data_IF_047509837456
#
_entry.id   IF_047509837456
#
_cell.length_a   1.000
_cell.length_b   1.000
_cell.length_c   1.000
_cell.angle_alpha   90.00
_cell.angle_beta   90.00
_cell.angle_gamma   90.00
#
_symmetry.space_group_name_H-M   'P 1'
#
loop_
_entity.id
_entity.type
_entity.pdbx_description
1 polymer ?
#
# COMPACT_ATOMS: atom_id res chain seq x y z
N UNK A 1 -3.11 2.39 19.73
CA UNK A 1 -2.79 2.78 19.03
C UNK A 1 -2.55 2.37 17.77
N UNK A 2 -3.54 1.26 17.61
CA UNK A 2 -2.45 -0.05 16.64
C UNK A 2 -3.90 -0.73 16.03
N UNK A 3 -4.87 -1.13 16.71
CA UNK A 3 -5.85 -1.52 17.18
C UNK A 3 -7.16 -1.22 16.06
N UNK A 4 -7.41 0.14 16.24
CA UNK A 4 -8.48 0.98 15.69
C UNK A 4 -8.20 1.08 14.27
N UNK A 5 -6.84 1.47 13.97
CA UNK A 5 -6.26 1.39 12.39
C UNK A 5 -6.28 0.64 12.08
N UNK A 6 -5.86 -1.01 12.31
CA UNK A 6 -6.15 -2.15 11.71
C UNK A 6 -7.45 -2.61 11.70
N UNK A 7 -8.68 -2.13 12.26
CA UNK A 7 -9.86 -2.25 12.29
C UNK A 7 -10.74 -1.32 11.38
N UNK A 8 -10.36 0.28 10.61
CA UNK A 8 -10.46 1.15 9.89
C UNK A 8 -9.94 0.40 8.79
N UNK A 9 -8.92 0.19 8.72
CA UNK A 9 -7.89 -1.14 7.39
C UNK A 9 -9.08 -2.74 6.77
N UNK A 10 -9.33 -2.90 7.69
CA UNK A 10 -10.26 -4.24 6.97
C UNK A 10 -11.88 -3.45 6.84
N UNK A 11 -12.24 -2.47 7.60
CA UNK A 11 -13.51 -1.66 6.99
C UNK A 11 -13.37 -1.34 5.83
N UNK A 12 -12.34 -0.37 5.46
CA UNK A 12 -12.47 -0.12 3.97
C UNK A 12 -12.20 -0.95 3.04
N UNK A 13 -11.21 -1.88 3.26
CA UNK A 13 -11.42 -3.56 2.60
C UNK A 13 -12.70 -4.19 1.94
N UNK A 14 -13.45 -4.24 2.93
CA UNK A 14 -14.95 -4.45 2.98
C UNK A 14 -15.91 -3.48 2.45
N UNK A 15 -15.45 -2.22 2.08
CA UNK A 15 -16.43 -1.22 1.37
C UNK A 15 -17.60 -0.94 2.62
N UNK A 16 -17.20 -1.20 4.40
CA UNK A 16 -18.10 -0.64 5.11
C UNK A 16 -18.00 0.98 4.84
N UNK A 17 -18.95 1.70 4.44
CA UNK A 17 -18.82 3.09 4.64
C UNK A 17 -18.81 3.68 5.93
N UNK A 18 -20.33 3.52 6.47
CA UNK A 18 -20.51 3.64 7.90
C UNK A 18 -19.55 3.49 9.44
N UNK A 19 -19.01 2.05 8.80
CA UNK A 19 -18.28 1.60 10.43
C UNK A 19 -16.76 1.66 9.65
N UNK A 20 -16.05 1.83 8.81
CA UNK A 20 -15.05 3.46 8.54
C UNK A 20 -15.24 4.59 8.88
N UNK A 21 -16.37 5.33 8.53
CA UNK A 21 -15.97 6.96 9.11
C UNK A 21 -16.70 6.67 10.88
N UNK A 22 -17.50 5.60 11.32
CA UNK A 22 -17.17 5.64 12.93
C UNK A 22 -15.65 4.88 13.69
N UNK A 23 -14.89 4.46 12.82
CA UNK A 23 -13.54 4.03 13.43
C UNK A 23 -12.78 5.21 13.26
N UNK A 24 -13.08 6.34 12.09
CA UNK A 24 -12.15 7.20 11.93
C UNK A 24 -12.48 8.25 13.33
N UNK A 25 -13.67 8.61 13.16
CA UNK A 25 -13.75 9.13 14.67
C UNK A 25 -13.31 8.75 15.70
N UNK A 26 -13.40 7.47 15.89
CA UNK A 26 -12.48 6.95 17.47
C UNK A 26 -10.91 7.41 17.04
N UNK A 27 -10.50 6.89 15.78
CA UNK A 27 -9.03 7.40 15.87
C UNK A 27 -8.70 8.84 15.98
N UNK A 28 -9.43 9.63 15.74
CA UNK A 28 -9.49 11.05 16.14
C UNK A 28 -9.79 11.15 17.63
N UNK A 29 -10.75 11.15 17.70
CA UNK A 29 -11.08 11.50 19.46
C UNK A 29 -9.77 10.60 20.30
N UNK A 30 -9.49 9.59 20.07
CA UNK A 30 -8.11 8.84 20.72
C UNK A 30 -6.82 9.46 20.06
N UNK A 31 -6.68 10.48 19.30
CA UNK A 31 -5.49 11.31 19.12
C UNK A 31 -5.70 12.33 20.01
N UNK A 32 -7.13 13.33 20.04
CA UNK A 32 -7.51 14.06 20.80
C UNK A 32 -7.13 14.15 22.34
N UNK A 33 -7.11 12.54 22.46
CA UNK A 33 -7.03 12.39 23.98
C UNK A 33 -5.11 11.91 24.21
N UNK A 34 -4.51 11.81 23.42
CA UNK A 34 -3.00 10.62 23.18
C UNK A 34 -2.18 11.08 23.03
N UNK A 35 -2.51 12.17 21.95
CA UNK A 35 -1.45 12.41 20.86
C UNK A 35 -2.16 14.13 20.24
N UNK A 36 -0.90 15.14 20.86
CA UNK A 36 -1.32 16.54 20.38
C UNK A 36 -0.35 17.16 19.30
N UNK A 37 0.14 16.14 18.76
CA UNK A 37 1.11 16.06 17.73
C UNK A 37 0.38 16.31 16.31
N UNK A 38 0.44 17.39 15.95
CA UNK A 38 -0.42 17.23 14.27
C UNK A 38 0.73 16.86 13.25
N UNK A 39 1.91 16.54 13.63
CA UNK A 39 2.99 15.82 12.68
C UNK A 39 2.65 14.53 12.82
N UNK A 40 2.57 13.76 14.43
CA UNK A 40 2.64 12.74 14.36
C UNK A 40 0.96 12.24 13.63
N UNK A 41 -0.06 12.85 13.61
CA UNK A 41 -1.52 12.28 13.48
C UNK A 41 -1.09 12.71 11.84
N UNK A 42 -0.75 13.53 11.07
CA UNK A 42 -0.38 13.46 9.82
C UNK A 42 0.22 12.11 9.43
N UNK A 43 1.13 11.92 10.15
CA UNK A 43 2.35 10.67 9.46
C UNK A 43 1.08 9.43 9.41
N UNK A 44 0.82 9.26 10.33
CA UNK A 44 -0.18 7.95 10.58
C UNK A 44 -1.75 8.30 9.50
N UNK A 45 -2.26 9.38 9.41
CA UNK A 45 -3.39 9.34 7.87
C UNK A 45 -2.27 8.99 6.55
N UNK A 46 -1.47 9.81 6.40
CA UNK A 46 -0.78 9.24 5.23
C UNK A 46 0.04 8.01 5.44
N UNK A 47 0.41 7.03 5.85
CA UNK A 47 0.12 5.95 6.56
C UNK A 47 -1.07 5.21 5.84
N UNK A 48 -2.01 5.42 6.45
CA UNK A 48 -3.54 4.70 6.40
C UNK A 48 -3.68 5.42 4.68
N UNK A 49 -3.62 6.05 4.51
CA UNK A 49 -3.47 6.47 2.81
C UNK A 49 -3.02 5.82 2.06
N UNK A 50 -1.89 5.70 2.22
CA UNK A 50 -0.63 4.52 1.33
C UNK A 50 -0.93 3.19 1.37
N UNK A 51 -1.63 2.35 2.67
CA UNK A 51 -2.46 1.47 2.57
C UNK A 51 -3.58 1.32 1.64
N UNK A 52 -4.64 2.42 2.06
CA UNK A 52 -5.85 2.59 1.56
C UNK A 52 -5.75 2.34 -0.37
N UNK A 53 -4.65 3.28 -0.61
CA UNK A 53 -4.42 3.36 -1.96
C UNK A 53 -3.84 2.05 -2.91
N UNK A 54 -3.54 1.17 -1.47
CA UNK A 54 -2.30 0.28 -2.77
C UNK A 54 -3.53 -1.04 -2.12
N UNK A 55 -4.24 -0.81 -1.26
CA UNK A 55 -5.70 -1.94 -1.01
C UNK A 55 -6.56 -1.75 -2.38
N UNK A 56 -6.97 -0.68 -3.29
CA UNK A 56 -7.65 0.01 -4.75
C UNK A 56 -6.45 -1.00 -5.51
N UNK A 57 -5.24 -0.78 -5.16
CA UNK A 57 -4.33 -1.12 -6.95
C UNK A 57 -4.46 -2.06 -7.19
N UNK A 58 -4.45 -2.93 -5.87
CA UNK A 58 -5.17 -4.60 -5.76
C UNK A 58 -6.06 -4.82 -7.23
N UNK A 59 -6.58 -4.14 -7.16
CA UNK A 59 -8.33 -4.05 -7.95
C UNK A 59 -8.22 -3.71 -9.38
N UNK A 60 -6.94 -2.69 -9.71
CA UNK A 60 -6.85 -1.94 -10.67
C UNK A 60 -5.78 -2.77 -11.46
N UNK A 61 -6.65 -2.88 -13.07
CA UNK A 61 -5.55 -3.47 -13.96
C UNK A 61 -5.23 -3.11 -15.15
N UNK A 62 -5.96 -1.59 -15.66
CA UNK A 62 -5.57 -0.43 -16.54
C UNK A 62 -4.96 0.14 -16.01
N UNK A 63 -3.56 0.97 -16.62
CA UNK A 63 -2.56 2.11 -16.58
C UNK A 63 -3.86 3.05 -16.70
N UNK A 64 -4.76 3.45 -16.81
CA UNK A 64 -5.53 5.19 -16.76
C UNK A 64 -5.92 5.19 -15.49
N UNK A 65 -6.36 4.13 -14.77
CA UNK A 65 -6.88 3.95 -13.99
C UNK A 65 -5.35 4.01 -12.92
N UNK A 66 -4.65 3.03 -13.01
CA UNK A 66 -3.32 3.56 -12.00
C UNK A 66 -2.83 4.38 -12.06
N UNK A 67 -2.93 5.29 -12.86
CA UNK A 67 -2.16 7.18 -13.16
C UNK A 67 -3.30 7.83 -12.44
N UNK A 68 -4.66 8.16 -12.57
CA UNK A 68 -5.83 8.27 -11.65
C UNK A 68 -5.51 8.36 -10.29
N UNK A 69 -5.65 7.10 -9.80
CA UNK A 69 -5.41 6.65 -8.63
C UNK A 69 -4.04 7.23 -8.15
N UNK A 70 -2.96 7.22 -8.56
CA UNK A 70 -1.72 8.54 -8.24
C UNK A 70 -2.13 9.60 -7.78
N UNK A 71 -3.10 10.33 -9.11
CA UNK A 71 -2.99 11.92 -8.93
C UNK A 71 -4.12 11.96 -7.90
N UNK A 72 -4.68 11.18 -7.87
CA UNK A 72 -5.92 11.43 -6.67
C UNK A 72 -4.95 11.03 -5.32
N UNK A 73 -3.95 10.35 -4.79
CA UNK A 73 -3.35 10.11 -4.12
C UNK A 73 -2.42 11.73 -3.83
N UNK A 74 -1.94 11.95 -4.86
CA UNK A 74 -0.72 12.91 -4.61
C UNK A 74 -1.92 14.33 -4.45
N UNK A 75 -2.91 14.24 -5.11
CA UNK A 75 -3.77 15.83 -4.55
C UNK A 75 -3.92 15.61 -3.06
N UNK A 76 -4.67 14.13 -2.64
CA UNK A 76 -4.78 13.94 -0.85
C UNK A 76 -3.24 14.73 0.29
N UNK A 77 -2.15 13.86 -0.22
CA UNK A 77 -0.90 13.98 0.26
C UNK A 77 -0.48 15.48 0.33
N UNK A 78 -1.16 16.39 -0.83
CA UNK A 78 -0.48 17.84 -0.77
C UNK A 78 -1.82 18.37 0.17
N UNK A 79 -2.99 17.99 0.08
CA UNK A 79 -3.57 18.49 1.25
C UNK A 79 -3.56 18.64 2.56
N UNK A 80 -2.90 17.26 2.88
CA UNK A 80 -1.95 17.13 4.04
C UNK A 80 -0.94 17.58 4.82
N UNK A 81 0.30 18.24 2.98
CA UNK A 81 1.08 18.70 3.54
C UNK A 81 1.04 20.39 4.00
N UNK A 82 0.00 20.75 3.52
CA UNK A 82 -0.59 22.25 3.97
C UNK A 82 -1.20 22.53 4.70
N UNK A 83 -1.78 22.11 5.75
CA UNK A 83 -2.76 22.18 6.18
C UNK A 83 -2.21 22.34 7.82
N UNK A 84 -2.41 22.92 8.68
CA UNK A 84 -2.00 23.10 10.25
C UNK A 84 -2.54 23.05 10.98
N UNK A 85 -3.55 22.38 11.50
CA UNK A 85 -4.49 21.39 12.15
C UNK A 85 -5.78 21.46 12.11
N UNK A 86 -6.57 22.28 11.69
CA UNK A 86 -8.16 22.60 11.48
C UNK A 86 -8.93 21.63 10.87
N UNK A 87 -8.01 21.55 9.33
CA UNK A 87 -9.19 20.77 8.59
C UNK A 87 -8.50 19.14 8.64
N UNK A 88 -7.27 18.73 9.62
CA UNK A 88 -7.02 17.13 9.83
C UNK A 88 -8.39 16.40 9.48
N UNK A 89 -9.12 16.17 10.15
CA UNK A 89 -10.35 15.36 10.56
C UNK A 89 -10.58 15.76 9.44
N UNK A 90 -11.13 16.33 8.64
CA UNK A 90 -12.09 16.75 7.30
C UNK A 90 -11.50 16.02 6.12
N UNK A 91 -10.07 16.25 6.31
CA UNK A 91 -9.18 15.67 5.41
C UNK A 91 -8.98 14.09 5.35
N UNK A 92 -8.91 13.54 6.88
CA UNK A 92 -8.96 12.32 7.23
C UNK A 92 -10.61 11.34 6.16
N UNK A 93 -11.80 11.98 6.94
CA UNK A 93 -12.88 11.45 6.45
C UNK A 93 -12.51 11.70 5.18
N UNK A 94 -12.07 12.88 4.09
CA UNK A 94 -12.43 12.85 2.70
C UNK A 94 -11.39 11.98 2.22
N UNK A 95 -10.47 11.30 2.76
CA UNK A 95 -9.63 9.87 2.33
C UNK A 95 -10.55 8.82 2.26
N UNK A 96 -11.21 8.31 3.89
CA UNK A 96 -12.02 7.37 3.97
C UNK A 96 -13.12 6.79 2.93
N UNK A 97 -13.88 7.93 2.83
CA UNK A 97 -15.02 8.40 1.75
C UNK A 97 -14.67 7.62 0.50
N UNK A 98 -13.47 8.48 0.11
CA UNK A 98 -12.78 8.08 -0.95
C UNK A 98 -12.09 6.81 -1.38
N UNK A 99 -12.06 6.13 -0.32
CA UNK A 99 -11.63 5.07 -0.51
C UNK A 99 -12.88 3.08 -0.02
N UNK A 100 -13.73 3.89 0.50
CA UNK A 100 -15.28 3.74 0.70
C UNK A 100 -15.85 3.21 -0.48
N UNK A 101 -16.28 4.23 -1.11
CA UNK A 101 -17.33 4.72 -2.15
C UNK A 101 -16.82 4.78 -3.35
N UNK A 102 -15.53 5.11 -4.07
CA UNK A 102 -14.85 5.34 -5.02
C UNK A 102 -14.73 3.84 -5.86
N UNK A 103 -14.77 2.95 -4.94
CA UNK A 103 -14.18 1.63 -5.44
C UNK A 103 -15.06 1.27 -7.13
N UNK A 104 -16.19 1.56 -7.21
CA UNK A 104 -16.93 1.33 -7.98
C UNK A 104 -16.88 1.81 -9.62
N UNK A 105 -16.16 2.93 -9.97
CA UNK A 105 -15.84 3.78 -10.45
C UNK A 105 -14.79 2.38 -11.21
N UNK A 106 -13.94 1.97 -10.53
CA UNK A 106 -12.49 1.39 -10.93
C UNK A 106 -12.54 0.32 -11.16
N UNK A 107 -13.81 -0.67 -10.59
CA UNK A 107 -13.98 -2.36 -10.75
C UNK A 107 -14.21 -2.91 -11.85
N UNK A 108 -14.19 -1.93 -12.84
CA UNK A 108 -15.03 -2.31 -14.42
C UNK A 108 -13.29 -2.35 -14.75
N UNK A 109 -12.12 -3.63 -14.79
CA UNK A 109 -11.69 -4.37 -15.15
C UNK A 109 -10.95 -5.31 -14.99
N UNK A 110 -11.12 -6.16 -14.31
CA UNK A 110 -10.96 -8.04 -13.34
C UNK A 110 -11.77 -8.48 -13.90
N UNK A 111 -12.29 -8.82 -15.09
CA UNK A 111 -13.57 -10.19 -15.50
C UNK A 111 -12.93 -11.25 -14.99
N UNK A 112 -11.63 -11.43 -14.73
CA UNK A 112 -11.03 -12.46 -14.51
C UNK A 112 -10.70 -13.17 -12.83
N UNK A 113 -11.53 -14.30 -12.63
CA UNK A 113 -10.76 -14.60 -11.16
C UNK A 113 -9.98 -15.04 -10.69
N UNK A 114 -8.96 -15.68 -11.32
CA UNK A 114 -7.72 -16.17 -11.58
C UNK A 114 -6.56 -14.74 -11.77
N UNK A 115 -6.62 -14.26 -12.18
CA UNK A 115 -5.48 -12.63 -11.92
C UNK A 115 -5.22 -12.84 -10.29
N UNK A 116 -7.13 -12.21 -10.08
CA UNK A 116 -7.26 -11.69 -9.05
C UNK A 116 -6.34 -12.78 -7.90
N UNK A 117 -6.90 -13.74 -7.91
CA UNK A 117 -6.47 -15.11 -7.03
C UNK A 117 -4.60 -15.33 -7.13
N UNK A 118 -3.98 -14.78 -7.80
CA UNK A 118 -2.62 -14.78 -8.46
C UNK A 118 -2.08 -13.88 -7.50
N UNK A 119 -2.73 -12.76 -7.89
CA UNK A 119 -2.47 -11.55 -7.03
C UNK A 119 -2.22 -11.60 -5.23
N UNK A 120 -3.46 -11.69 -5.17
CA UNK A 120 -3.84 -12.38 -3.52
C UNK A 120 -2.81 -13.20 -3.27
N UNK A 121 -2.45 -13.84 -3.78
CA UNK A 121 -1.72 -15.29 -3.40
C UNK A 121 0.04 -14.70 -3.06
N UNK A 122 0.03 -13.77 -4.13
CA UNK A 122 1.60 -12.98 -4.38
C UNK A 122 1.64 -12.15 -2.99
N UNK A 123 0.89 -11.36 -2.76
CA UNK A 123 1.23 -10.39 -1.82
C UNK A 123 1.22 -11.24 -0.39
N UNK A 124 0.11 -11.81 0.07
CA UNK A 124 -0.01 -12.52 0.93
C UNK A 124 1.47 -13.45 1.30
N UNK A 125 2.26 -13.76 0.39
CA UNK A 125 3.45 -14.63 0.68
C UNK A 125 4.99 -13.96 0.21
N UNK A 126 4.45 -12.79 -0.59
CA UNK A 126 5.31 -12.07 -1.28
C UNK A 126 7.42 -12.10 -0.43
N UNK A 127 7.25 -12.43 0.85
CA UNK A 127 8.64 -12.13 1.61
C UNK A 127 9.40 -13.91 1.05
N UNK A 128 8.65 -14.81 1.16
CA UNK A 128 8.51 -16.33 0.47
C UNK A 128 8.87 -16.47 -1.58
N UNK A 129 9.81 -17.18 -1.36
CA UNK A 129 10.31 -17.52 -2.86
C UNK A 129 8.79 -18.05 -3.66
N UNK A 130 8.29 -17.00 -4.57
CA UNK A 130 7.49 -17.26 -5.20
C UNK A 130 8.20 -17.25 -6.74
N UNK A 131 7.70 -18.47 -7.86
CA UNK A 131 8.11 -18.61 -9.31
C UNK A 131 6.59 -18.81 -9.86
N UNK A 132 7.03 -18.90 -11.18
CA UNK A 132 5.71 -19.29 -11.63
C UNK A 132 4.93 -20.69 -11.66
N UNK A 133 5.99 -21.65 -11.14
CA UNK A 133 5.73 -22.98 -11.16
C UNK A 133 4.93 -23.48 -10.13
N UNK A 134 5.32 -22.68 -8.87
CA UNK A 134 4.72 -22.49 -7.30
C UNK A 134 3.11 -21.84 -7.72
N UNK A 135 3.04 -21.20 -8.44
CA UNK A 135 1.75 -20.48 -8.70
C UNK A 135 0.97 -21.36 -9.75
N UNK A 136 1.57 -21.38 -10.42
CA UNK A 136 0.60 -22.43 -11.74
C UNK A 136 0.76 -23.38 -10.89
N UNK A 137 1.27 -24.17 -9.95
CA UNK A 137 0.74 -25.77 -9.68
C UNK A 137 -0.38 -25.12 -8.77
N UNK A 138 -0.20 -24.38 -7.83
CA UNK A 138 -1.52 -23.81 -6.78
C UNK A 138 -2.75 -23.54 -7.53
N UNK A 139 -2.70 -23.19 -8.45
CA UNK A 139 -3.84 -22.61 -9.56
C UNK A 139 -4.33 -23.47 -10.24
N UNK A 140 -3.37 -24.84 -10.65
CA UNK A 140 -3.84 -25.96 -11.44
C UNK A 140 -4.04 -25.35 -12.84
N UNK A 141 -3.39 -24.33 -13.05
CA UNK A 141 -3.07 -24.00 -14.78
C UNK A 141 -1.65 -24.09 -15.09
N UNK A 142 -1.11 -23.92 -16.73
CA UNK A 142 0.07 -24.12 -17.11
C UNK A 142 0.52 -22.44 -16.72
N UNK A 143 1.95 -22.84 -16.79
CA UNK A 143 3.04 -21.65 -16.47
C UNK A 143 3.18 -20.17 -17.07
N UNK A 144 3.17 -21.06 -18.70
CA UNK A 144 2.95 -19.94 -20.06
C UNK A 144 1.61 -19.29 -19.49
N UNK A 145 0.53 -20.38 -19.10
CA UNK A 145 -1.11 -19.24 -19.12
C UNK A 145 -0.69 -18.33 -18.26
N UNK A 146 -0.54 -18.90 -16.98
CA UNK A 146 -0.14 -17.77 -16.20
C UNK A 146 0.55 -16.32 -16.17
N UNK A 147 1.65 -16.56 -16.76
CA UNK A 147 2.70 -15.68 -17.49
C UNK A 147 2.18 -14.67 -18.30
N UNK A 148 1.50 -15.07 -19.45
CA UNK A 148 0.86 -14.37 -20.14
C UNK A 148 -0.92 -13.72 -19.53
N UNK A 149 -1.09 -14.25 -19.00
CA UNK A 149 -2.19 -13.61 -17.57
C UNK A 149 -1.92 -12.91 -17.16
N UNK A 150 -0.82 -12.89 -16.03
CA UNK A 150 -0.28 -11.70 -15.23
C UNK A 150 0.19 -10.12 -16.23
N UNK A 151 0.88 -10.38 -17.43
CA UNK A 151 1.31 -9.34 -18.58
C UNK A 151 0.26 -9.05 -19.24
N UNK A 152 -0.77 -9.91 -19.29
CA UNK A 152 -1.92 -8.65 -20.14
C UNK A 152 -3.18 -8.18 -19.08
N UNK A 153 -2.88 -8.36 -18.18
CA UNK A 153 -3.96 -7.86 -17.12
C UNK A 153 -2.95 -7.07 -15.93
N UNK A 154 -1.92 -6.62 -15.92
CA UNK A 154 -0.98 -6.16 -15.14
C UNK A 154 0.25 -5.54 -15.88
N UNK A 155 0.37 -5.05 -16.89
CA UNK A 155 1.16 -4.64 -18.24
C UNK A 155 2.77 -5.14 -17.90
N UNK A 156 2.95 -6.25 -16.29
CA UNK A 156 4.47 -6.33 -16.05
C UNK A 156 4.45 -8.04 -15.89
N UNK A 157 5.85 -8.13 -15.32
CA UNK A 157 6.39 -9.58 -15.10
C UNK A 157 6.05 -9.90 -13.44
N UNK A 158 5.70 -11.13 -13.49
CA UNK A 158 5.79 -11.87 -12.14
C UNK A 158 7.24 -11.32 -10.53
N UNK A 159 8.35 -11.56 -11.44
CA UNK A 159 9.40 -10.67 -10.32
C UNK A 159 9.04 -8.86 -10.17
N UNK A 160 8.54 -8.22 -10.95
CA UNK A 160 8.44 -6.76 -11.00
C UNK A 160 7.47 -6.54 -10.64
N UNK A 161 6.13 -7.20 -10.10
CA UNK A 161 5.52 -7.55 -9.50
C UNK A 161 5.83 -7.96 -7.63
N UNK A 162 6.59 -8.82 -7.88
CA UNK A 162 7.19 -9.46 -6.04
C UNK A 162 7.71 -8.10 -5.74
N UNK A 163 8.64 -7.78 -6.32
CA UNK A 163 9.68 -6.69 -5.85
C UNK A 163 8.92 -5.55 -5.87
N UNK A 164 8.12 -4.85 -6.45
CA UNK A 164 6.70 -3.86 -5.80
C UNK A 164 6.21 -3.69 -4.52
N UNK A 165 5.47 -5.32 -4.27
CA UNK A 165 5.06 -5.41 -3.12
C UNK A 165 5.97 -5.76 -1.98
N UNK A 166 7.38 -6.45 -2.15
CA UNK A 166 8.49 -6.35 -1.31
C UNK A 166 8.70 -4.83 -0.96
N UNK A 167 8.71 -3.79 -1.90
CA UNK A 167 9.22 -2.65 -1.50
C UNK A 167 8.12 -1.69 -0.91
N UNK A 168 7.08 -1.94 -0.87
CA UNK A 168 5.92 -1.35 -0.55
C UNK A 168 5.57 -1.70 1.08
N UNK A 169 5.97 -2.71 1.46
CA UNK A 169 6.38 -3.11 2.54
C UNK A 169 7.28 -3.12 3.08
N UNK A 170 8.25 -2.48 2.45
CA UNK A 170 9.76 -2.25 3.68
C UNK A 170 9.82 -0.67 3.67
N UNK A 171 8.20 -0.20 3.63
CA UNK A 171 8.43 1.30 3.85
C UNK A 171 7.78 1.19 5.06
N UNK A 172 7.47 0.43 5.74
CA UNK A 172 6.68 0.54 7.08
C UNK A 172 7.86 0.09 8.03
N UNK A 173 8.71 -0.88 7.34
CA UNK A 173 10.18 -1.42 8.09
C UNK A 173 11.00 -0.18 8.22
N UNK A 174 11.42 0.69 6.91
CA UNK A 174 12.32 1.81 7.08
C UNK A 174 11.70 2.78 8.00
N UNK A 175 10.50 3.10 8.74
CA UNK A 175 9.92 4.01 9.06
C UNK A 175 10.18 3.42 10.36
N UNK A 176 9.68 2.41 10.89
CA UNK A 176 9.10 2.28 12.35
C UNK A 176 10.04 1.35 13.09
N UNK A 177 11.38 1.61 12.41
CA UNK A 177 12.13 0.05 13.10
C UNK A 177 13.50 0.29 12.83
N UNK A 178 13.99 0.06 13.39
CA UNK A 178 15.90 0.58 13.85
C UNK A 178 16.71 -1.03 12.45
N UNK A 179 15.54 -1.67 12.18
CA UNK A 179 15.97 -2.75 11.12
C UNK A 179 17.31 -2.53 10.45
N UNK A 180 18.73 -2.42 10.05
CA UNK A 180 19.57 -2.36 8.86
C UNK A 180 18.67 -2.92 7.68
N UNK A 181 19.47 -2.29 6.52
CA UNK A 181 18.92 -2.03 4.95
C UNK A 181 18.69 -3.53 4.39
N UNK A 182 19.81 -4.19 5.43
CA UNK A 182 20.26 -5.58 4.79
C UNK A 182 19.22 -6.98 5.47
N UNK A 183 18.50 -6.69 6.64
CA UNK A 183 17.96 -6.92 7.40
C UNK A 183 16.43 -6.84 7.06
N UNK A 184 16.03 -5.85 6.51
CA UNK A 184 14.80 -5.60 5.95
C UNK A 184 14.87 -6.41 4.77
N UNK A 185 15.48 -6.41 3.33
CA UNK A 185 16.01 -6.99 2.13
C UNK A 185 15.96 -8.46 2.50
N UNK A 186 16.58 -8.80 3.74
CA UNK A 186 16.57 -10.21 4.17
C UNK A 186 15.00 -11.03 4.13
N UNK A 187 14.40 -10.29 5.38
CA UNK A 187 12.79 -10.14 5.42
C UNK A 187 11.90 -10.52 4.45
N UNK A 188 11.93 -9.14 3.88
CA UNK A 188 11.37 -9.45 2.54
C UNK A 188 11.53 -10.22 1.31
N UNK A 189 12.37 -11.30 1.27
CA UNK A 189 12.68 -12.11 0.60
C UNK A 189 13.41 -11.67 -0.68
N UNK A 190 14.08 -10.49 -0.91
CA UNK A 190 14.62 -10.07 -1.95
C UNK A 190 16.03 -10.89 -1.79
N UNK A 191 16.88 -11.03 -2.82
CA UNK A 191 17.93 -12.16 -3.21
C UNK A 191 19.31 -11.39 -2.92
N UNK A 192 19.34 -10.09 -3.15
CA UNK A 192 20.52 -9.85 -2.32
C UNK A 192 20.13 -7.85 -1.74
N UNK A 193 20.85 -7.15 -1.02
CA UNK A 193 20.97 -5.87 -0.77
C UNK A 193 20.90 -5.00 -1.96
N UNK A 194 21.23 -5.62 -2.14
CA UNK A 194 22.03 -4.55 -4.13
C UNK A 194 21.08 -4.57 -4.83
N UNK A 195 20.02 -5.80 -4.99
CA UNK A 195 18.90 -5.83 -5.93
C UNK A 195 17.65 -5.30 -5.16
N UNK A 196 17.57 -5.12 -3.91
CA UNK A 196 16.52 -4.38 -2.94
C UNK A 196 16.87 -3.03 -3.15
N UNK A 197 17.85 -2.85 -2.92
CA UNK A 197 18.11 -0.79 -2.84
C UNK A 197 18.18 -0.44 -4.64
N UNK A 198 18.19 -1.07 -5.65
CA UNK A 198 17.84 -0.59 -7.08
C UNK A 198 16.56 -0.54 -7.56
N UNK A 199 15.80 -1.71 -6.67
CA UNK A 199 14.51 -1.85 -6.82
C UNK A 199 13.83 -0.69 -6.29
N UNK A 200 14.01 -0.34 -5.02
CA UNK A 200 13.87 0.53 -3.80
C UNK A 200 13.95 1.93 -5.09
N UNK A 201 15.14 2.46 -5.06
CA UNK A 201 15.26 3.51 -5.83
C UNK A 201 14.26 3.66 -7.14
N UNK A 202 14.46 3.01 -7.85
CA UNK A 202 13.82 2.51 -9.14
C UNK A 202 12.09 3.16 -8.81
N UNK A 203 11.72 2.39 -7.66
CA UNK A 203 9.84 2.21 -7.77
C UNK A 203 9.99 3.87 -7.00
N UNK A 204 10.79 4.03 -6.00
CA UNK A 204 10.75 5.40 -5.21
C UNK A 204 11.46 6.76 -5.64
N UNK A 205 11.96 6.79 -6.83
CA UNK A 205 13.23 8.04 -7.18
C UNK A 205 13.76 7.94 -6.03
N UNK A 206 13.66 7.36 -4.86
CA UNK A 206 15.03 7.46 -3.57
C UNK A 206 15.58 6.73 -3.42
N UNK A 207 16.84 6.49 -2.11
CA UNK A 207 17.23 5.42 -1.99
C UNK A 207 16.80 5.24 -0.60
N UNK A 208 16.32 4.04 0.07
CA UNK A 208 16.28 3.56 0.84
C UNK A 208 16.55 4.05 2.47
N UNK A 209 18.16 4.54 2.17
CA UNK A 209 18.56 5.07 3.04
C UNK A 209 18.41 6.50 3.25
N UNK A 210 17.90 7.49 2.35
CA UNK A 210 17.56 8.80 2.17
C UNK A 210 16.08 8.87 2.78
N UNK A 211 14.90 7.76 2.52
CA UNK A 211 13.80 7.52 2.51
C UNK A 211 13.60 7.93 4.03
N UNK A 212 14.20 6.58 4.87
CA UNK A 212 14.35 6.35 6.04
C UNK A 212 15.05 7.85 6.84
N UNK A 213 16.03 8.42 6.63
CA UNK A 213 16.70 9.53 7.03
C UNK A 213 15.37 11.09 7.20
N UNK A 214 14.32 11.02 6.09
CA UNK A 214 13.78 12.14 5.72
C UNK A 214 12.48 11.61 7.12
N UNK A 215 11.59 10.31 6.74
CA UNK A 215 11.03 10.35 7.86
C UNK A 215 11.18 10.05 9.02
N UNK A 216 12.65 9.58 9.37
CA UNK A 216 12.90 9.76 11.15
C UNK A 216 12.49 11.02 11.11
N UNK A 217 13.37 11.83 10.56
CA UNK A 217 13.41 13.14 10.72
C UNK A 217 11.82 14.05 11.09
N UNK A 218 10.78 13.07 10.43
CA UNK A 218 9.29 13.30 10.48
C UNK A 218 8.38 13.18 11.76
N UNK A 219 9.11 12.49 12.55
CA UNK A 219 9.04 11.47 13.56
C UNK A 219 9.52 12.10 15.21
N UNK A 220 10.74 13.28 14.82
CA UNK A 220 11.47 13.39 16.02
C UNK A 220 11.07 15.00 15.63
#
# INVERSE_FOLDING_TARGET
MFVLESKLIKAVQIKSNEESHELADKILKNWEETETNIRSQKNTIIQLLGIFCWNQVKNISDPESLKYNEIEKNKLLNKLDRDDSENLNEIFHEIVEYYTTNQNIFTKGCENPLIKRTLDYIYNNSEQKISLEVLSDHLHISKSYLSTLICQNTGTTLPNILATFRIEKSLLLLTYTDKSISEISKELGFQSDSYFCQQFKNIKQITPKKFRTITKRDLY
#
